data_IF_838245648297
#
_entry.id   IF_838245648297
#
_cell.length_a   1.000
_cell.length_b   1.000
_cell.length_c   1.000
_cell.angle_alpha   90.00
_cell.angle_beta   90.00
_cell.angle_gamma   90.00
#
_symmetry.space_group_name_H-M   'P 1'
#
loop_
_entity.id
_entity.type
_entity.pdbx_description
1 polymer ?
#
# COMPACT_ATOMS: atom_id res chain seq x y z
N UNK A 1 27.28 35.29 19.46
CA UNK A 1 27.57 34.08 19.01
C UNK A 1 26.40 32.91 19.02
N UNK A 2 25.57 33.22 20.51
CA UNK A 2 24.33 32.24 20.87
C UNK A 2 23.15 32.15 19.62
N UNK A 3 22.87 33.09 18.86
CA UNK A 3 21.96 33.26 18.07
C UNK A 3 22.27 32.30 16.60
N UNK A 4 23.92 32.01 16.30
CA UNK A 4 24.19 31.62 15.25
C UNK A 4 23.95 30.21 14.99
N UNK A 5 24.55 29.49 16.55
CA UNK A 5 24.24 28.63 16.70
C UNK A 5 23.08 27.80 16.97
N UNK A 6 22.07 28.17 17.28
CA UNK A 6 20.44 28.35 16.96
C UNK A 6 20.09 28.28 15.51
N UNK A 7 20.68 29.20 14.88
CA UNK A 7 20.19 29.12 13.57
C UNK A 7 20.94 27.95 13.10
N UNK A 8 21.66 27.54 13.45
CA UNK A 8 22.33 26.37 12.22
C UNK A 8 22.29 25.08 12.44
N UNK A 9 21.57 24.87 14.05
CA UNK A 9 20.79 23.56 14.72
C UNK A 9 19.71 23.22 13.79
N UNK A 10 18.93 24.25 13.99
CA UNK A 10 17.66 24.50 13.42
C UNK A 10 17.60 23.99 11.68
N UNK A 11 18.11 24.69 11.25
CA UNK A 11 18.58 24.35 9.65
C UNK A 11 19.43 22.77 9.23
N UNK A 12 19.79 22.18 10.49
CA UNK A 12 20.81 20.84 10.09
C UNK A 12 19.25 19.87 10.23
N UNK A 13 18.01 20.22 11.31
CA UNK A 13 17.28 19.73 12.20
C UNK A 13 15.97 19.29 10.96
N UNK A 14 15.84 20.72 10.12
CA UNK A 14 15.52 20.60 8.89
C UNK A 14 15.47 19.61 7.83
N UNK A 15 16.80 19.25 7.62
CA UNK A 15 17.07 18.73 6.65
C UNK A 15 17.44 17.43 6.86
N UNK A 16 17.64 16.74 8.28
CA UNK A 16 17.19 16.01 9.07
C UNK A 16 15.39 15.36 8.70
N UNK A 17 14.86 16.31 8.81
CA UNK A 17 13.21 15.84 8.70
C UNK A 17 13.06 15.56 7.22
N UNK A 18 13.44 16.35 6.00
CA UNK A 18 13.42 16.34 4.69
C UNK A 18 13.93 14.91 4.05
N UNK A 19 15.06 14.11 4.92
CA UNK A 19 15.79 13.06 4.29
C UNK A 19 15.26 11.42 4.38
N UNK A 20 14.13 11.47 4.94
CA UNK A 20 13.09 10.28 4.98
C UNK A 20 12.08 10.50 4.11
N UNK A 21 12.59 10.46 2.64
CA UNK A 21 10.94 10.28 1.68
C UNK A 21 10.27 9.22 1.72
N UNK A 22 8.87 9.19 1.98
CA UNK A 22 7.86 8.44 2.35
C UNK A 22 7.75 7.74 0.34
N UNK A 23 7.27 6.60 -0.14
CA UNK A 23 6.86 6.33 -1.39
C UNK A 23 5.44 7.29 -1.89
N UNK A 24 5.90 7.78 -2.55
CA UNK A 24 4.68 8.20 -3.49
C UNK A 24 2.92 7.98 -2.91
N UNK A 25 2.28 8.62 -2.81
CA UNK A 25 0.81 8.65 -2.30
C UNK A 25 0.54 7.16 -2.98
N UNK A 26 0.55 7.37 -4.27
CA UNK A 26 -0.29 6.16 -5.34
C UNK A 26 0.35 5.07 -5.57
N UNK A 27 1.90 4.81 -5.17
CA UNK A 27 1.82 3.36 -4.80
C UNK A 27 1.54 2.74 -3.59
N UNK A 28 1.58 3.72 -1.89
CA UNK A 28 1.04 3.36 -1.25
C UNK A 28 -0.94 3.67 -1.31
N UNK A 29 -1.41 3.55 -1.79
CA UNK A 29 -3.06 3.53 -2.27
C UNK A 29 -3.03 2.34 -2.93
N UNK A 30 -2.29 1.89 -4.30
CA UNK A 30 -2.19 0.50 -4.97
C UNK A 30 -1.60 -0.71 -4.10
N UNK A 31 -0.93 -0.81 -3.00
CA UNK A 31 -0.76 -1.61 -2.05
C UNK A 31 -1.58 -1.98 -0.97
N UNK A 32 -2.27 -0.46 -0.44
CA UNK A 32 -3.19 -0.62 0.54
C UNK A 32 -4.35 -1.18 -0.41
N UNK A 33 -5.44 -1.06 -1.24
CA UNK A 33 -6.19 -1.45 -1.89
C UNK A 33 -6.19 -3.16 -2.12
N UNK A 34 -4.80 -3.38 -2.33
CA UNK A 34 -4.46 -4.65 -3.24
C UNK A 34 -4.56 -5.24 -1.48
N UNK A 35 -3.86 -5.27 -0.85
CA UNK A 35 -4.16 -5.66 0.61
C UNK A 35 -5.13 -5.90 1.47
N UNK A 36 -6.38 -4.96 1.55
CA UNK A 36 -7.74 -4.77 1.66
C UNK A 36 -8.19 -5.78 0.88
N UNK A 37 -8.17 -5.54 -0.66
CA UNK A 37 -8.71 -7.06 -1.25
C UNK A 37 -8.37 -8.19 -0.38
N UNK A 38 -7.09 -8.32 -0.52
CA UNK A 38 -6.70 -10.17 -0.15
C UNK A 38 -6.97 -10.46 0.85
N UNK A 39 -6.94 -9.49 1.95
CA UNK A 39 -7.38 -9.80 3.46
C UNK A 39 -8.87 -9.99 3.49
N UNK A 40 -9.61 -9.24 2.40
CA UNK A 40 -11.30 -9.87 2.39
C UNK A 40 -11.61 -11.10 1.52
N UNK A 41 -10.90 -11.42 0.57
CA UNK A 41 -10.60 -12.65 -0.21
C UNK A 41 -10.17 -13.51 0.42
N UNK A 42 -9.29 -13.92 1.31
CA UNK A 42 -9.06 -15.18 1.52
C UNK A 42 -9.54 -15.17 2.67
N UNK A 43 -10.78 -14.61 3.38
CA UNK A 43 -11.47 -15.15 4.21
C UNK A 43 -12.90 -15.36 3.22
N UNK A 44 -13.07 -14.70 2.59
CA UNK A 44 -14.76 -14.89 1.62
C UNK A 44 -14.85 -15.60 0.69
N UNK A 45 -13.85 -16.02 0.09
CA UNK A 45 -13.83 -16.42 -1.23
C UNK A 45 -12.79 -17.99 -0.92
N UNK A 46 -13.69 -19.02 -1.34
CA UNK A 46 -13.05 -20.17 -1.10
C UNK A 46 -11.79 -20.56 -2.39
N UNK A 47 -10.76 -21.34 -1.78
CA UNK A 47 -9.74 -21.58 -2.97
C UNK A 47 -8.91 -20.11 -2.86
N UNK A 48 -9.18 -18.98 -2.51
CA UNK A 48 -8.47 -17.94 -3.02
C UNK A 48 -6.72 -17.69 -2.85
N UNK A 49 -6.19 -17.77 -4.00
CA UNK A 49 -4.48 -17.81 -3.73
C UNK A 49 -4.22 -16.30 -3.98
N UNK A 50 -4.07 -15.96 -3.00
CA UNK A 50 -3.16 -15.03 -2.28
C UNK A 50 -1.61 -14.59 -2.22
N UNK A 51 -1.21 -15.94 -2.63
CA UNK A 51 0.49 -15.85 -2.78
C UNK A 51 0.85 -15.38 -4.15
N UNK A 52 -0.34 -15.91 -5.58
CA UNK A 52 -0.06 -15.46 -6.21
C UNK A 52 -0.30 -14.02 -6.45
N UNK A 53 -1.21 -13.52 -6.15
CA UNK A 53 -1.70 -11.97 -6.20
C UNK A 53 -0.48 -11.12 -5.38
N UNK A 54 0.18 -11.52 -4.21
CA UNK A 54 1.17 -10.65 -3.74
C UNK A 54 2.35 -10.46 -4.84
N UNK A 55 2.49 -12.22 -5.09
CA UNK A 55 3.82 -12.32 -6.66
C UNK A 55 3.81 -11.04 -7.39
N UNK A 56 2.27 -11.39 -7.95
CA UNK A 56 1.80 -10.45 -9.03
C UNK A 56 2.37 -9.01 -8.27
N UNK A 57 1.72 -8.25 -7.43
CA UNK A 57 1.72 -7.15 -7.13
C UNK A 57 3.78 -6.54 -6.57
N UNK A 58 4.28 -7.49 -6.03
CA UNK A 58 5.61 -7.21 -6.25
C UNK A 58 6.29 -7.78 -7.27
N UNK A 59 6.01 -8.78 -7.84
CA UNK A 59 6.95 -8.39 -9.47
C UNK A 59 6.59 -7.01 -9.67
N UNK A 60 5.20 -6.24 -10.20
CA UNK A 60 5.08 -5.31 -11.01
C UNK A 60 6.19 -4.37 -10.22
N UNK A 61 6.08 -4.08 -8.69
CA UNK A 61 6.94 -3.14 -7.99
C UNK A 61 8.52 -2.95 -7.94
N UNK A 62 8.51 -4.20 -8.19
CA UNK A 62 9.80 -4.71 -8.77
C UNK A 62 10.37 -4.11 -9.89
N UNK A 63 9.69 -3.69 -11.07
CA UNK A 63 9.62 -3.64 -12.58
C UNK A 63 10.03 -2.38 -12.15
N UNK A 64 9.14 -1.19 -11.65
CA UNK A 64 9.33 -0.10 -11.47
C UNK A 64 10.18 0.45 -10.50
N UNK A 65 10.91 -0.33 -9.46
CA UNK A 65 11.93 -0.15 -8.94
C UNK A 65 13.36 -0.12 -10.12
N UNK A 66 13.55 -1.47 -10.81
CA UNK A 66 14.40 -1.26 -11.57
C UNK A 66 14.34 -1.14 -13.20
N UNK A 67 13.45 -1.00 -13.88
CA UNK A 67 13.36 -0.47 -14.98
C UNK A 67 12.92 1.16 -14.73
N UNK A 68 12.49 1.98 -14.10
CA UNK A 68 11.38 2.97 -14.19
C UNK A 68 12.39 4.14 -13.09
N UNK A 69 12.95 3.27 -11.89
CA UNK A 69 13.69 4.26 -10.96
C UNK A 69 12.91 5.18 -10.20
N UNK A 70 11.50 4.89 -10.31
CA UNK A 70 10.16 5.71 -9.52
C UNK A 70 10.50 5.32 -8.12
N UNK A 71 11.02 4.38 -7.37
CA UNK A 71 11.20 3.83 -5.73
C UNK A 71 12.42 3.14 -5.38
N UNK A 72 12.72 3.59 -4.36
CA UNK A 72 13.92 3.12 -4.10
C UNK A 72 13.35 2.17 -3.30
N UNK A 73 14.78 1.14 -2.87
CA UNK A 73 14.68 -0.38 -2.25
C UNK A 73 13.80 -0.04 -0.85
N UNK A 74 14.55 1.41 -0.04
CA UNK A 74 13.74 1.31 1.28
C UNK A 74 12.13 1.91 1.23
N UNK A 75 11.62 2.39 0.04
CA UNK A 75 10.43 2.58 -0.42
C UNK A 75 9.41 1.13 -0.90
N UNK A 76 10.29 0.35 -1.31
CA UNK A 76 9.92 -1.19 -1.34
C UNK A 76 9.68 -1.66 -0.41
N UNK A 77 10.48 -1.45 0.59
CA UNK A 77 10.50 -2.50 1.98
C UNK A 77 9.40 -2.03 2.80
N UNK A 78 9.46 -0.36 2.83
CA UNK A 78 8.51 0.21 3.33
C UNK A 78 6.60 -0.55 2.91
N UNK A 79 7.05 -0.23 1.37
CA UNK A 79 5.55 -0.80 0.21
C UNK A 79 4.96 -2.71 0.88
N UNK A 80 6.28 -3.01 1.04
CA UNK A 80 5.69 -4.28 1.31
C UNK A 80 5.44 -4.45 2.62
N UNK A 81 5.99 -3.86 4.04
CA UNK A 81 5.47 -3.60 4.94
C UNK A 81 4.06 -3.39 5.53
N UNK A 82 3.90 -2.43 4.82
CA UNK A 82 2.44 -1.67 4.63
C UNK A 82 1.58 -2.43 3.89
N UNK A 83 1.71 -3.44 2.96
CA UNK A 83 0.59 -4.32 2.24
C UNK A 83 0.56 -5.66 3.82
N UNK A 84 1.58 -6.07 4.07
CA UNK A 84 1.40 -7.13 5.24
C UNK A 84 0.96 -6.65 6.54
N UNK A 85 0.64 -5.55 6.46
CA UNK A 85 0.41 -4.61 7.84
C UNK A 85 -1.53 -4.68 7.84
N UNK A 86 -1.53 -4.19 6.46
CA UNK A 86 -2.96 -3.70 6.26
C UNK A 86 -3.59 -5.15 5.75
N UNK A 87 -3.27 -6.13 5.83
CA UNK A 87 -4.09 -7.61 4.95
C UNK A 87 -3.73 -8.34 6.52
N UNK A 88 -3.01 -7.76 7.22
CA UNK A 88 -2.94 -8.45 8.38
C UNK A 88 -4.04 -8.10 9.42
N UNK A 89 -4.33 -6.47 9.42
CA UNK A 89 -5.24 -5.88 10.17
C UNK A 89 -6.70 -6.45 9.61
N UNK A 90 -6.76 -6.28 8.23
CA UNK A 90 -7.91 -6.77 7.55
C UNK A 90 -8.80 -7.97 7.68
N UNK A 91 -8.14 -8.85 8.53
CA UNK A 91 -7.78 -10.22 8.33
C UNK A 91 -8.52 -10.30 9.83
N UNK A 92 -7.80 -9.57 10.60
CA UNK A 92 -7.58 -9.79 12.49
C UNK A 92 -9.42 -9.04 12.59
N UNK A 93 -9.61 -7.57 12.02
CA UNK A 93 -11.14 -6.90 12.61
C UNK A 93 -12.11 -7.90 11.79
N UNK A 94 -12.15 -8.78 10.37
CA UNK A 94 -12.88 -9.72 9.94
C UNK A 94 -13.24 -10.81 11.13
N UNK A 95 -12.08 -11.44 11.84
CA UNK A 95 -12.04 -12.36 12.56
C UNK A 95 -12.67 -12.04 13.87
N UNK A 96 -12.60 -11.38 14.36
CA UNK A 96 -13.01 -10.59 15.46
C UNK A 96 -14.72 -10.35 15.28
N UNK A 97 -15.78 -10.44 14.24
CA UNK A 97 -16.40 -10.32 14.54
C UNK A 97 -17.32 -11.47 14.70
N UNK A 98 -18.55 -11.88 15.45
CA UNK A 98 -19.03 -13.09 15.19
C UNK A 98 -19.64 -13.69 13.88
N UNK A 99 -19.59 -15.17 13.68
CA UNK A 99 -19.37 -15.73 12.58
C UNK A 99 -20.81 -15.45 11.53
N UNK A 100 -22.05 -14.91 12.73
CA UNK A 100 -22.96 -14.08 11.62
C UNK A 100 -23.17 -12.99 11.00
N UNK A 101 -22.37 -11.89 11.35
CA UNK A 101 -21.67 -10.62 11.14
C UNK A 101 -20.20 -11.21 10.11
N UNK A 102 -19.28 -12.12 10.29
CA UNK A 102 -18.74 -12.58 9.33
C UNK A 102 -18.99 -12.64 8.15
N UNK A 103 -20.45 -13.50 7.94
CA UNK A 103 -21.36 -14.19 6.74
C UNK A 103 -21.87 -12.73 6.09
N UNK A 104 -22.33 -11.54 6.76
CA UNK A 104 -22.77 -10.61 6.37
C UNK A 104 -21.40 -9.85 5.56
N UNK A 105 -20.63 -9.40 6.51
CA UNK A 105 -19.25 -8.55 5.51
C UNK A 105 -19.38 -9.58 4.17
N UNK A 106 -18.86 -10.89 4.53
CA UNK A 106 -18.63 -11.32 3.23
C UNK A 106 -19.78 -11.61 2.15
N UNK A 107 -20.98 -11.57 2.15
CA UNK A 107 -22.25 -11.23 1.58
C UNK A 107 -22.32 -9.59 0.82
N UNK A 108 -21.60 -9.18 1.79
CA UNK A 108 -21.13 -7.64 1.16
C UNK A 108 -19.81 -7.07 0.59
N UNK A 109 -19.17 -8.41 0.23
CA UNK A 109 -17.77 -8.11 -0.18
C UNK A 109 -17.86 -7.85 -2.12
N UNK A 110 -18.87 -8.23 -2.48
CA UNK A 110 -19.12 -7.96 -3.97
C UNK A 110 -18.67 -6.34 -4.16
N UNK A 111 -19.78 -5.66 -3.24
CA UNK A 111 -19.94 -4.07 -3.29
C UNK A 111 -18.79 -3.53 -2.92
N UNK A 112 -17.85 -3.99 -1.57
CA UNK A 112 -16.53 -3.48 -1.56
C UNK A 112 -15.47 -3.97 -2.12
N UNK A 113 -15.36 -4.96 -2.62
CA UNK A 113 -14.42 -5.15 -3.62
C UNK A 113 -14.42 -4.89 -4.86
N UNK A 114 -15.91 -3.96 -5.85
CA UNK A 114 -16.01 -3.67 -6.40
C UNK A 114 -15.69 -2.03 -6.62
N UNK A 115 -15.18 -1.49 -5.00
CA UNK A 115 -15.19 -0.23 -4.85
C UNK A 115 -13.36 -0.28 -4.25
N UNK A 116 -13.27 -0.97 -4.31
CA UNK A 116 -11.72 -1.03 -3.74
C UNK A 116 -10.94 -1.08 -5.40
N UNK A 117 -11.53 -2.39 -5.93
CA UNK A 117 -10.99 -2.51 -7.50
C UNK A 117 -11.05 -1.02 -8.24
N UNK A 118 -11.98 -0.64 -8.28
CA UNK A 118 -11.96 0.62 -8.84
C UNK A 118 -10.97 1.59 -8.33
N UNK A 119 -10.78 1.59 -7.50
CA UNK A 119 -9.53 2.57 -7.09
C UNK A 119 -8.13 2.03 -7.07
N UNK A 120 -8.09 0.72 -7.18
CA UNK A 120 -6.69 0.17 -7.47
C UNK A 120 -6.85 0.30 -8.68
N UNK A 121 -7.18 0.22 -10.04
CA UNK A 121 -7.78 0.22 -11.20
C UNK A 121 -7.14 2.11 -11.29
N UNK A 122 -7.81 2.89 -11.04
CA UNK A 122 -7.60 4.23 -10.83
C UNK A 122 -5.92 4.32 -10.54
N UNK A 123 -5.46 3.73 -9.36
CA UNK A 123 -3.96 4.06 -9.00
C UNK A 123 -3.09 3.48 -9.94
N UNK A 124 -3.52 2.40 -10.64
CA UNK A 124 -2.68 1.48 -11.72
C UNK A 124 -2.38 3.11 -13.04
N UNK A 125 -3.91 3.48 -13.45
CA UNK A 125 -3.98 4.10 -14.38
C UNK A 125 -3.02 5.66 -13.88
N UNK A 126 -3.08 5.77 -12.72
CA UNK A 126 -2.78 7.49 -12.76
C UNK A 126 -1.14 7.09 -12.67
N UNK A 127 -0.57 5.75 -11.85
CA UNK A 127 0.72 5.08 -12.35
C UNK A 127 1.63 4.84 -13.76
N UNK A 128 0.69 4.80 -14.56
CA UNK A 128 0.50 4.47 -15.56
C UNK A 128 0.69 5.59 -16.76
N UNK A 129 0.30 6.79 -16.23
CA UNK A 129 0.41 8.21 -16.69
C UNK A 129 1.64 8.53 -16.19
N UNK A 130 2.03 8.41 -14.92
CA UNK A 130 3.50 8.78 -14.35
C UNK A 130 4.70 7.99 -15.04
N UNK A 131 4.61 6.97 -15.51
CA UNK A 131 5.30 5.88 -16.12
C UNK A 131 5.78 6.87 -17.86
N UNK A 132 4.83 6.88 -18.22
CA UNK A 132 5.09 8.13 -19.49
C UNK A 132 4.61 8.95 -19.60
N UNK A 133 4.86 9.98 -18.37
CA UNK A 133 5.39 11.11 -18.68
C UNK A 133 4.09 11.80 -18.72
N UNK A 134 3.10 11.51 -18.90
CA UNK A 134 1.54 12.64 -18.74
C UNK A 134 1.45 13.23 -17.87
#
# INVERSE_FOLDING_TARGET
MKVFITKFIITIVLFFNTAVASPDKLFLDLVNYSASIDGYSSLCIKNYNDEKELTNLFSFLDVIKSEYLLITDNDYNILKSTYIKTKSATISQLMKLKLNSQKKSCNKYLKIFERFDRKKQKSLEDLEKMINGY
#
